data_IF_634052877210
#
_entry.id   IF_634052877210
#
_cell.length_a   1.000
_cell.length_b   1.000
_cell.length_c   1.000
_cell.angle_alpha   90.00
_cell.angle_beta   90.00
_cell.angle_gamma   90.00
#
_symmetry.space_group_name_H-M   'P 1'
#
loop_
_entity.id
_entity.type
_entity.pdbx_description
1 polymer ?
#
# COMPACT_ATOMS: atom_id res chain seq x y z
N UNK A 1 62.56 -29.98 11.94
CA UNK A 1 61.25 -29.73 11.38
C UNK A 1 60.58 -28.81 11.42
N UNK A 2 60.26 -27.66 10.87
CA UNK A 2 59.75 -26.62 11.49
C UNK A 2 58.06 -27.15 11.24
N UNK A 3 57.25 -26.19 12.07
CA UNK A 3 55.37 -26.61 12.08
C UNK A 3 55.08 -26.09 10.70
N UNK A 4 53.92 -26.83 10.42
CA UNK A 4 52.95 -26.98 8.90
C UNK A 4 52.46 -25.61 9.68
N UNK A 5 52.40 -24.28 9.14
CA UNK A 5 51.70 -23.27 8.81
C UNK A 5 50.32 -23.63 8.01
N UNK A 6 49.10 -23.55 9.20
CA UNK A 6 47.92 -24.38 8.54
C UNK A 6 47.34 -23.34 7.56
N UNK A 7 47.55 -23.29 6.36
CA UNK A 7 46.48 -22.71 5.21
C UNK A 7 45.18 -23.21 4.97
N UNK A 8 43.92 -22.11 5.26
CA UNK A 8 43.07 -22.88 5.28
C UNK A 8 43.05 -23.25 3.45
N UNK A 9 41.76 -24.00 3.38
CA UNK A 9 41.44 -24.15 1.70
C UNK A 9 40.67 -22.98 1.31
N UNK A 10 41.13 -22.69 0.22
CA UNK A 10 40.10 -21.49 -0.14
C UNK A 10 38.53 -21.94 -0.86
N UNK A 11 37.99 -21.12 0.17
CA UNK A 11 36.65 -21.23 0.21
C UNK A 11 35.87 -21.49 -1.21
N UNK A 12 34.73 -22.57 -1.61
CA UNK A 12 34.62 -22.65 -2.85
C UNK A 12 33.70 -20.92 -3.11
N UNK A 13 34.13 -20.52 -4.29
CA UNK A 13 33.32 -19.50 -4.45
C UNK A 13 31.75 -20.34 -4.54
N UNK A 14 30.85 -20.18 -3.73
CA UNK A 14 29.99 -20.73 -3.90
C UNK A 14 28.93 -19.72 -4.60
N UNK A 15 28.21 -20.40 -5.78
CA UNK A 15 27.57 -19.84 -6.30
C UNK A 15 26.62 -18.89 -6.32
N UNK A 16 26.61 -17.23 -6.96
CA UNK A 16 25.78 -16.60 -6.77
C UNK A 16 24.57 -16.51 -6.49
N UNK A 17 23.78 -17.75 -6.52
CA UNK A 17 22.42 -17.80 -6.27
C UNK A 17 22.12 -17.73 -4.98
N UNK A 18 23.43 -18.02 -3.90
CA UNK A 18 23.44 -18.50 -2.59
C UNK A 18 22.87 -16.99 -1.81
N UNK A 19 24.00 -15.79 -2.33
CA UNK A 19 23.56 -14.52 -1.97
C UNK A 19 22.29 -14.41 -1.55
N UNK A 20 21.52 -14.34 -2.46
CA UNK A 20 20.27 -13.61 -2.81
C UNK A 20 19.00 -14.54 -1.94
N UNK A 21 19.34 -15.71 -1.88
CA UNK A 21 18.37 -16.83 -1.16
C UNK A 21 19.14 -16.48 0.33
N UNK A 22 20.59 -15.89 0.78
CA UNK A 22 20.91 -15.84 2.46
C UNK A 22 20.13 -14.60 2.55
N UNK A 23 19.94 -13.30 1.81
CA UNK A 23 19.42 -11.81 2.25
C UNK A 23 17.96 -11.99 2.15
N UNK A 24 17.81 -13.53 1.58
CA UNK A 24 15.89 -13.11 1.50
C UNK A 24 15.62 -13.77 2.85
N UNK A 25 16.20 -14.41 3.33
CA UNK A 25 16.10 -15.78 4.53
C UNK A 25 17.01 -14.74 5.49
N UNK A 26 17.65 -13.98 5.50
CA UNK A 26 18.31 -12.96 6.72
C UNK A 26 17.01 -11.79 7.07
N UNK A 27 16.79 -11.56 5.81
CA UNK A 27 15.42 -10.25 5.85
C UNK A 27 13.84 -11.20 6.70
N UNK A 28 13.59 -12.30 5.78
CA UNK A 28 12.72 -13.40 6.76
C UNK A 28 13.42 -13.23 8.36
N UNK A 29 13.69 -13.76 8.65
CA UNK A 29 14.27 -14.01 10.46
C UNK A 29 14.14 -12.61 10.82
N UNK A 30 14.86 -11.79 10.37
CA UNK A 30 14.51 -9.97 10.61
C UNK A 30 13.24 -9.96 11.02
N UNK A 31 12.24 -10.19 9.95
CA UNK A 31 11.12 -9.80 10.20
C UNK A 31 10.16 -10.26 11.56
N UNK A 32 10.88 -11.34 12.05
CA UNK A 32 9.73 -11.87 12.87
C UNK A 32 10.57 -11.42 14.16
N UNK A 33 11.65 -10.54 14.44
CA UNK A 33 12.00 -9.75 15.24
C UNK A 33 11.29 -8.78 16.00
N UNK A 34 11.50 -8.43 17.27
CA UNK A 34 10.78 -7.09 18.20
C UNK A 34 11.61 -6.04 17.62
N UNK A 35 12.50 -5.63 16.93
CA UNK A 35 13.32 -4.44 16.71
C UNK A 35 13.15 -4.64 15.25
N UNK A 36 12.02 -5.62 14.47
CA UNK A 36 11.70 -4.72 12.74
C UNK A 36 11.40 -3.51 12.39
N UNK A 37 11.15 -2.98 13.06
CA UNK A 37 10.69 -1.84 12.68
C UNK A 37 11.68 -0.84 12.42
N UNK A 38 12.70 -1.14 14.06
CA UNK A 38 14.13 -0.48 13.83
C UNK A 38 14.36 -0.40 12.79
N UNK A 39 14.81 -1.74 12.79
CA UNK A 39 15.91 -2.38 11.72
C UNK A 39 15.80 -2.58 10.08
N UNK A 40 14.11 -2.25 9.70
CA UNK A 40 13.86 -1.85 8.28
C UNK A 40 13.86 -0.20 8.66
N UNK A 41 14.08 0.40 9.48
CA UNK A 41 14.43 2.23 9.08
C UNK A 41 15.81 2.18 8.64
N UNK A 42 16.40 1.44 9.61
CA UNK A 42 17.91 1.54 9.05
C UNK A 42 18.42 1.11 7.51
N UNK A 43 17.91 -0.05 6.92
CA UNK A 43 17.53 -0.93 6.14
C UNK A 43 17.21 0.27 4.74
N UNK A 44 16.54 0.79 5.17
CA UNK A 44 15.58 1.85 4.01
C UNK A 44 16.56 2.49 2.75
N UNK A 45 17.38 3.43 3.91
CA UNK A 45 18.56 4.06 3.03
C UNK A 45 19.67 3.36 2.22
N UNK A 46 19.62 1.83 2.82
CA UNK A 46 20.44 1.12 1.83
C UNK A 46 19.41 0.31 0.74
N UNK A 47 18.57 0.44 0.85
CA UNK A 47 17.72 -0.27 -0.05
C UNK A 47 17.43 1.14 -1.06
N UNK A 48 17.35 1.89 -1.04
CA UNK A 48 16.81 3.55 -1.65
C UNK A 48 18.08 3.81 -1.98
N UNK A 49 19.39 3.63 -1.86
CA UNK A 49 21.01 3.89 -2.59
C UNK A 49 20.61 2.65 -3.83
N UNK A 50 20.78 0.94 -3.44
CA UNK A 50 20.87 0.15 -4.30
C UNK A 50 20.03 0.18 -5.62
N UNK A 51 18.88 0.56 -4.74
CA UNK A 51 17.73 0.58 -6.25
C UNK A 51 18.38 0.80 -7.56
N UNK A 52 18.28 2.32 -7.74
CA UNK A 52 19.06 3.54 -8.46
C UNK A 52 20.45 2.56 -8.97
N UNK A 53 21.22 1.98 -8.34
CA UNK A 53 22.46 1.37 -8.97
C UNK A 53 22.49 0.15 -9.94
N UNK A 54 21.40 -0.51 -9.18
CA UNK A 54 20.58 -1.86 -9.87
C UNK A 54 19.89 -1.30 -11.20
N UNK A 55 19.56 -0.83 -11.24
CA UNK A 55 18.68 -0.26 -12.69
C UNK A 55 19.39 0.31 -13.12
N UNK A 56 20.47 1.02 -12.87
CA UNK A 56 21.60 1.52 -13.96
C UNK A 56 22.37 0.44 -14.36
N UNK A 57 22.95 -0.37 -13.97
CA UNK A 57 23.27 -1.87 -14.03
C UNK A 57 22.66 -2.78 -15.15
N UNK A 58 21.59 -3.15 -15.13
CA UNK A 58 20.77 -3.60 -15.58
C UNK A 58 20.11 -2.92 -17.11
N UNK A 59 20.91 -1.45 -17.16
CA UNK A 59 20.38 -0.59 -18.08
C UNK A 59 21.57 -0.74 -18.92
N UNK A 60 22.88 -0.63 -18.65
CA UNK A 60 24.10 -0.69 -18.79
C UNK A 60 24.50 -1.91 -19.89
N UNK A 61 23.99 -3.25 -19.17
CA UNK A 61 24.16 -4.44 -19.50
C UNK A 61 23.36 -4.68 -21.21
N UNK A 62 22.59 -3.88 -21.25
CA UNK A 62 21.84 -3.89 -22.57
C UNK A 62 21.87 -3.45 -23.90
N UNK A 63 22.41 -4.38 -25.07
CA UNK A 63 22.99 -4.20 -26.17
C UNK A 63 21.78 -3.53 -27.07
N UNK A 64 21.77 -2.43 -27.02
CA UNK A 64 20.50 -1.75 -27.72
C UNK A 64 20.41 -1.73 -29.50
N UNK A 65 21.45 -2.11 -29.77
CA UNK A 65 21.34 -2.53 -30.95
C UNK A 65 20.84 -3.83 -31.31
N UNK A 66 21.19 -5.15 -30.47
CA UNK A 66 20.84 -6.19 -30.57
C UNK A 66 19.22 -6.18 -30.05
N UNK A 67 19.32 -5.48 -29.22
CA UNK A 67 16.96 -5.60 -28.70
C UNK A 67 16.21 -4.26 -29.68
N UNK A 68 17.13 -3.43 -30.75
CA UNK A 68 16.62 -2.69 -31.61
C UNK A 68 16.06 -4.29 -33.05
N UNK A 69 17.01 -4.96 -33.01
CA UNK A 69 16.70 -5.57 -34.68
C UNK A 69 15.48 -7.21 -34.21
N UNK A 70 15.45 -7.11 -32.94
CA UNK A 70 14.78 -8.34 -32.23
C UNK A 70 13.42 -7.53 -31.50
N UNK A 71 13.24 -6.21 -31.70
CA UNK A 71 12.27 -5.45 -30.75
C UNK A 71 10.90 -5.96 -31.05
N UNK A 72 10.40 -6.66 -32.43
CA UNK A 72 9.16 -7.44 -31.84
C UNK A 72 8.87 -8.55 -31.25
N UNK A 73 9.72 -9.35 -31.27
CA UNK A 73 10.45 -9.99 -30.22
C UNK A 73 10.10 -10.26 -28.76
N UNK A 74 10.78 -9.19 -28.85
CA UNK A 74 10.72 -8.36 -27.39
C UNK A 74 9.73 -7.87 -26.79
N UNK A 75 9.09 -7.24 -27.69
CA UNK A 75 7.50 -6.73 -27.79
C UNK A 75 6.50 -7.94 -27.45
N UNK A 76 6.51 -8.80 -28.21
CA UNK A 76 5.55 -9.99 -28.11
C UNK A 76 5.88 -10.62 -26.83
N UNK A 77 6.93 -10.91 -25.93
CA UNK A 77 7.07 -11.50 -25.32
C UNK A 77 6.55 -10.67 -23.74
N UNK A 78 7.20 -9.75 -23.84
CA UNK A 78 6.58 -8.68 -22.85
C UNK A 78 5.20 -8.74 -22.72
N UNK A 79 4.68 -8.68 -24.20
CA UNK A 79 2.89 -8.23 -23.39
C UNK A 79 2.23 -9.73 -23.48
N UNK A 80 3.03 -10.92 -23.47
CA UNK A 80 2.73 -12.48 -23.53
C UNK A 80 3.02 -12.93 -21.89
N UNK A 81 4.41 -12.22 -21.79
CA UNK A 81 4.73 -12.54 -19.97
C UNK A 81 3.91 -11.61 -19.00
N UNK A 82 3.59 -10.04 -19.18
CA UNK A 82 2.87 -9.76 -18.78
C UNK A 82 1.19 -9.70 -18.38
N UNK A 83 0.91 -10.05 -19.68
CA UNK A 83 -0.76 -10.52 -19.65
C UNK A 83 -0.82 -11.96 -19.00
N UNK A 84 0.22 -12.65 -19.10
CA UNK A 84 -0.17 -14.18 -18.72
C UNK A 84 0.04 -14.00 -16.97
N UNK A 85 1.10 -13.52 -16.77
CA UNK A 85 0.99 -13.26 -15.04
C UNK A 85 -0.03 -12.80 -14.69
N UNK A 86 -0.44 -11.37 -15.06
CA UNK A 86 -1.80 -10.58 -14.40
C UNK A 86 -2.97 -11.50 -14.64
N UNK A 87 -3.36 -12.41 -15.57
CA UNK A 87 -4.76 -12.79 -16.05
C UNK A 87 -4.37 -14.48 -15.07
N UNK A 88 -3.16 -15.41 -14.70
CA UNK A 88 -2.84 -16.07 -13.82
C UNK A 88 -3.34 -15.18 -11.73
N UNK A 89 -2.42 -14.69 -11.88
CA UNK A 89 -2.90 -13.69 -10.62
C UNK A 89 -3.93 -12.97 -10.35
N UNK A 90 -4.67 -12.64 -11.46
CA UNK A 90 -5.89 -12.36 -11.18
C UNK A 90 -7.16 -12.99 -10.83
N UNK A 91 -6.24 -14.36 -11.71
CA UNK A 91 -7.55 -15.60 -11.41
C UNK A 91 -7.31 -16.16 -10.10
N UNK A 92 -6.09 -16.56 -9.76
CA UNK A 92 -5.68 -16.40 -8.11
C UNK A 92 -6.49 -15.83 -7.57
N UNK A 93 -6.47 -14.92 -7.28
CA UNK A 93 -7.14 -13.44 -6.19
C UNK A 93 -8.84 -14.02 -5.97
N UNK A 94 -8.79 -14.19 -7.74
CA UNK A 94 -10.60 -14.35 -7.76
C UNK A 94 -11.33 -15.49 -7.18
N UNK A 95 -10.37 -16.55 -7.32
CA UNK A 95 -10.74 -17.79 -6.54
C UNK A 95 -10.14 -18.43 -5.68
N UNK A 96 -9.23 -17.28 -4.91
CA UNK A 96 -9.12 -17.19 -3.08
C UNK A 96 -10.44 -16.37 -2.62
N UNK A 97 -10.89 -15.47 -3.40
CA UNK A 97 -12.44 -14.56 -2.76
C UNK A 97 -12.51 -13.59 -2.52
N UNK A 98 -11.00 -12.54 -3.48
CA UNK A 98 -11.17 -11.54 -3.58
C UNK A 98 -12.13 -10.77 -4.64
N UNK A 99 -12.18 -9.85 -4.40
CA UNK A 99 -13.34 -9.20 -5.19
C UNK A 99 -12.66 -8.59 -6.25
N UNK A 100 -13.53 -8.69 -7.45
CA UNK A 100 -13.04 -8.03 -9.22
C UNK A 100 -12.00 -7.17 -8.98
N UNK A 101 -12.01 -6.17 -8.01
CA UNK A 101 -11.18 -4.63 -8.73
C UNK A 101 -9.70 -5.02 -7.80
N UNK A 102 -9.99 -5.85 -7.03
CA UNK A 102 -9.13 -6.28 -6.25
C UNK A 102 -8.12 -7.02 -6.55
N UNK A 103 -8.38 -8.11 -7.35
CA UNK A 103 -8.13 -8.95 -8.13
C UNK A 103 -7.39 -8.92 -9.27
N UNK A 104 -7.76 -7.66 -10.16
CA UNK A 104 -7.13 -7.13 -11.13
C UNK A 104 -6.09 -6.38 -10.77
N UNK A 105 -6.34 -5.27 -9.72
CA UNK A 105 -5.54 -4.68 -9.21
C UNK A 105 -3.92 -5.42 -8.52
N UNK A 106 -4.10 -6.67 -8.09
CA UNK A 106 -2.59 -7.29 -7.55
C UNK A 106 -2.20 -8.18 -9.22
N UNK A 107 -3.30 -8.65 -9.94
CA UNK A 107 -2.92 -9.14 -11.13
C UNK A 107 -1.92 -7.88 -12.18
N UNK A 108 -2.64 -6.67 -11.77
CA UNK A 108 -1.58 -6.12 -12.91
C UNK A 108 0.05 -5.32 -12.19
N UNK A 109 -0.49 -5.20 -10.55
CA UNK A 109 0.89 -4.99 -9.41
C UNK A 109 1.72 -6.10 -9.57
N UNK A 110 1.66 -7.08 -9.73
CA UNK A 110 2.68 -8.25 -10.24
C UNK A 110 2.90 -8.67 -11.04
N UNK A 111 2.62 -8.13 -12.44
CA UNK A 111 2.61 -8.62 -13.29
C UNK A 111 3.65 -8.80 -14.53
N UNK A 112 4.80 -7.64 -13.52
CA UNK A 112 6.03 -7.16 -14.07
C UNK A 112 7.14 -8.62 -14.31
N UNK A 113 7.87 -8.62 -14.98
CA UNK A 113 8.95 -10.01 -14.78
C UNK A 113 9.74 -9.55 -13.50
N UNK A 114 10.20 -10.78 -13.06
CA UNK A 114 10.97 -10.66 -11.08
C UNK A 114 12.53 -10.38 -11.88
N UNK A 115 12.65 -9.72 -10.82
CA UNK A 115 14.48 -9.39 -10.66
C UNK A 115 15.24 -10.76 -11.18
N UNK A 116 14.83 -11.89 -10.09
CA UNK A 116 15.66 -13.68 -10.02
C UNK A 116 15.25 -13.79 -11.70
N UNK A 117 14.54 -13.17 -12.89
CA UNK A 117 14.88 -13.87 -14.02
C UNK A 117 16.15 -13.41 -14.54
N UNK A 118 16.72 -12.45 -14.01
CA UNK A 118 18.03 -12.12 -15.15
C UNK A 118 19.27 -12.93 -13.92
N UNK A 119 18.80 -13.05 -13.32
CA UNK A 119 20.13 -14.00 -11.83
C UNK A 119 20.27 -15.83 -12.50
N UNK A 120 18.53 -15.99 -12.83
CA UNK A 120 18.60 -17.07 -13.30
C UNK A 120 19.27 -17.22 -15.05
N UNK A 121 18.97 -16.03 -15.81
CA UNK A 121 19.33 -16.00 -17.24
C UNK A 121 20.78 -16.22 -17.22
N UNK A 122 21.52 -15.25 -16.22
CA UNK A 122 23.11 -15.17 -15.67
C UNK A 122 23.85 -16.75 -15.79
N UNK A 123 23.01 -17.23 -14.48
CA UNK A 123 24.04 -18.07 -14.45
C UNK A 123 23.52 -19.45 -15.26
N UNK A 124 22.51 -19.44 -16.30
CA UNK A 124 22.18 -20.47 -17.47
C UNK A 124 22.77 -19.94 -18.17
N UNK A 125 23.17 -18.77 -18.97
CA UNK A 125 24.26 -18.49 -19.78
C UNK A 125 25.62 -18.87 -19.32
N UNK A 126 26.11 -18.79 -18.17
CA UNK A 126 27.60 -19.09 -17.58
C UNK A 126 27.71 -20.63 -17.78
N UNK A 127 26.64 -21.37 -17.81
CA UNK A 127 26.46 -23.28 -18.05
C UNK A 127 26.32 -23.57 -19.75
N UNK A 128 26.25 -22.16 -20.60
CA UNK A 128 25.79 -22.37 -21.82
C UNK A 128 24.60 -23.01 -22.20
N UNK A 129 23.66 -22.72 -20.98
CA UNK A 129 22.38 -23.49 -21.51
C UNK A 129 21.68 -22.78 -22.41
N UNK A 130 21.92 -21.29 -22.20
CA UNK A 130 20.88 -20.19 -22.68
C UNK A 130 21.95 -19.51 -23.73
N UNK A 131 21.25 -19.58 -25.04
CA UNK A 131 21.90 -18.45 -26.16
C UNK A 131 22.05 -17.14 -26.17
N UNK A 132 23.15 -16.28 -26.81
CA UNK A 132 23.46 -15.38 -26.39
C UNK A 132 22.05 -14.11 -26.52
N UNK A 133 21.20 -14.23 -27.83
CA UNK A 133 20.10 -13.84 -28.45
C UNK A 133 19.10 -14.45 -27.38
N UNK A 134 18.64 -15.18 -26.74
CA UNK A 134 17.63 -14.94 -25.79
C UNK A 134 18.40 -14.50 -23.96
N UNK A 135 19.33 -14.36 -23.86
CA UNK A 135 19.68 -13.51 -23.02
C UNK A 135 19.31 -11.87 -23.40
N UNK A 136 19.53 -11.57 -24.30
CA UNK A 136 19.45 -9.95 -24.87
C UNK A 136 17.95 -9.85 -24.53
N UNK A 137 16.76 -10.24 -25.45
CA UNK A 137 15.72 -10.64 -25.39
C UNK A 137 15.06 -10.91 -23.58
N UNK A 138 15.53 -11.73 -22.94
CA UNK A 138 15.06 -11.78 -21.47
C UNK A 138 15.39 -10.60 -20.64
N UNK A 139 16.83 -10.04 -20.77
CA UNK A 139 17.00 -8.95 -20.05
C UNK A 139 16.33 -7.54 -20.41
N UNK A 140 16.06 -7.09 -22.11
CA UNK A 140 15.31 -5.96 -22.30
C UNK A 140 13.94 -6.58 -21.85
N UNK A 141 12.87 -7.91 -22.15
CA UNK A 141 11.63 -7.99 -21.45
C UNK A 141 11.26 -7.54 -20.11
N UNK A 142 12.60 -7.83 -18.90
CA UNK A 142 12.65 -7.69 -17.74
C UNK A 142 13.11 -6.47 -17.37
N UNK A 143 13.93 -5.51 -17.89
CA UNK A 143 13.88 -4.31 -18.11
C UNK A 143 12.36 -3.20 -18.52
N UNK A 144 11.83 -3.10 -19.34
CA UNK A 144 11.03 -2.84 -19.81
C UNK A 144 9.88 -3.06 -19.37
N UNK A 145 9.27 -3.83 -18.58
CA UNK A 145 8.07 -4.81 -17.94
C UNK A 145 8.74 -3.72 -16.75
N UNK A 146 9.08 -3.52 -15.82
CA UNK A 146 9.64 -2.31 -14.77
C UNK A 146 9.76 -0.88 -14.93
N UNK A 147 9.97 -0.48 -16.28
CA UNK A 147 9.37 0.70 -17.00
C UNK A 147 8.21 0.91 -16.85
N UNK A 148 7.45 -0.13 -18.03
CA UNK A 148 5.80 -0.44 -17.86
C UNK A 148 5.08 0.08 -16.59
N UNK A 149 5.69 -1.34 -15.60
CA UNK A 149 4.81 -1.38 -14.28
C UNK A 149 4.04 -0.43 -13.71
N UNK A 150 4.89 1.03 -13.06
CA UNK A 150 4.08 2.50 -12.62
C UNK A 150 3.03 2.49 -13.58
N UNK A 151 3.50 2.81 -14.72
CA UNK A 151 2.03 2.97 -15.53
C UNK A 151 1.36 2.54 -15.46
N UNK A 152 1.17 0.89 -15.65
CA UNK A 152 0.20 0.45 -15.38
C UNK A 152 -0.33 0.00 -13.96
N UNK A 153 -0.04 0.34 -12.87
CA UNK A 153 -0.39 0.81 -11.47
C UNK A 153 -1.05 1.65 -11.47
N UNK A 154 -0.93 2.59 -12.10
CA UNK A 154 -1.30 3.88 -12.36
C UNK A 154 -3.07 3.80 -12.75
N UNK A 155 -2.66 3.14 -13.85
CA UNK A 155 -3.93 3.05 -14.57
C UNK A 155 -5.20 2.05 -13.72
N UNK A 156 -4.10 0.10 -13.16
CA UNK A 156 -4.97 0.17 -12.62
C UNK A 156 -6.40 0.00 -12.09
N UNK A 157 -6.83 1.13 -10.96
CA UNK A 157 -8.28 1.48 -10.39
C UNK A 157 -9.09 1.93 -11.86
N UNK A 158 -8.54 2.51 -12.66
CA UNK A 158 -9.85 2.28 -13.36
C UNK A 158 -10.15 1.62 -14.29
N UNK A 159 -9.34 0.63 -14.76
CA UNK A 159 -9.74 -0.82 -15.24
C UNK A 159 -10.45 -1.77 -14.42
N UNK A 160 -9.96 -1.42 -12.75
CA UNK A 160 -10.76 -2.28 -11.53
C UNK A 160 -12.09 -1.74 -11.63
N UNK A 161 -12.71 -0.32 -11.91
CA UNK A 161 -14.19 -0.13 -11.74
C UNK A 161 -14.89 -0.78 -12.47
N UNK A 162 -14.09 -1.07 -13.97
CA UNK A 162 -14.74 -2.03 -14.89
C UNK A 162 -15.52 -2.95 -14.56
N UNK A 163 -14.33 -4.09 -13.32
CA UNK A 163 -14.84 -5.15 -13.10
C UNK A 163 -15.32 -5.00 -11.88
N UNK A 164 -16.27 -4.11 -11.54
CA UNK A 164 -16.56 -3.92 -9.63
C UNK A 164 -18.24 -5.09 -9.42
N UNK A 165 -18.57 -5.20 -11.30
CA UNK A 165 -19.54 -6.37 -11.19
C UNK A 165 -19.51 -7.76 -11.21
N UNK A 166 -18.45 -7.90 -11.20
CA UNK A 166 -17.99 -9.24 -11.04
C UNK A 166 -18.21 -9.87 -9.65
N UNK A 167 -19.06 -10.63 -9.27
CA UNK A 167 -19.43 -11.49 -8.84
C UNK A 167 -18.08 -12.70 -7.86
N UNK A 168 -17.57 -12.29 -6.71
CA UNK A 168 -16.81 -13.07 -6.18
C UNK A 168 -16.81 -15.03 -6.54
N UNK A 169 -16.72 -15.77 -6.70
CA UNK A 169 -16.55 -17.24 -6.89
C UNK A 169 -17.77 -17.87 -6.01
N UNK A 170 -18.71 -18.63 -6.82
CA UNK A 170 -20.00 -19.35 -5.92
C UNK A 170 -18.94 -19.82 -4.86
N UNK A 171 -18.40 -20.54 -4.61
CA UNK A 171 -17.83 -21.84 -3.72
C UNK A 171 -16.92 -21.55 -2.40
N UNK A 172 -16.90 -19.57 -2.04
CA UNK A 172 -16.39 -19.19 -0.82
C UNK A 172 -17.03 -18.27 -0.23
N UNK A 173 -18.15 -18.98 1.05
CA UNK A 173 -18.44 -17.97 2.16
C UNK A 173 -17.41 -18.01 2.95
N UNK A 174 -17.28 -16.22 3.37
CA UNK A 174 -16.65 -16.29 4.70
C UNK A 174 -15.46 -15.70 4.85
N UNK A 175 -14.27 -16.38 4.25
CA UNK A 175 -13.07 -16.10 5.10
C UNK A 175 -12.54 -15.00 4.71
N UNK A 176 -11.61 -14.41 3.57
CA UNK A 176 -11.38 -13.45 2.87
C UNK A 176 -11.73 -12.21 2.20
N UNK A 177 -13.26 -12.15 2.35
CA UNK A 177 -14.21 -11.30 2.30
C UNK A 177 -13.85 -9.81 3.44
N UNK A 178 -13.09 -10.17 4.26
CA UNK A 178 -13.40 -9.15 5.34
C UNK A 178 -12.43 -8.46 4.84
N UNK A 179 -10.87 -9.04 4.26
CA UNK A 179 -9.43 -7.97 4.44
C UNK A 179 -9.87 -6.81 3.34
N UNK A 180 -10.53 -6.68 1.86
CA UNK A 180 -10.83 -6.19 1.68
C UNK A 180 -11.93 -5.13 1.47
N UNK A 181 -13.43 -5.98 2.03
CA UNK A 181 -14.32 -5.43 2.40
C UNK A 181 -15.10 -4.79 3.56
N UNK A 182 -13.94 -4.43 4.58
CA UNK A 182 -13.57 -3.53 5.54
C UNK A 182 -14.16 -2.04 4.95
N UNK A 183 -13.68 -1.66 3.54
CA UNK A 183 -13.71 -0.79 3.29
C UNK A 183 -15.18 -0.25 2.47
N UNK A 184 -16.13 -1.33 2.59
CA UNK A 184 -17.51 -1.04 1.54
C UNK A 184 -18.60 -1.72 1.90
N UNK A 185 -18.97 -2.44 3.08
CA UNK A 185 -19.85 -3.40 2.98
C UNK A 185 -20.04 -3.62 4.65
N UNK A 186 -20.30 -2.53 5.92
CA UNK A 186 -20.24 -3.37 7.15
C UNK A 186 -21.79 -4.23 7.04
N UNK A 187 -22.10 -5.05 7.53
CA UNK A 187 -23.47 -5.56 8.08
C UNK A 187 -24.38 -4.84 9.10
N UNK A 188 -25.32 -4.51 8.35
CA UNK A 188 -26.32 -4.18 9.45
C UNK A 188 -26.35 -3.38 10.72
N UNK A 189 -25.44 -2.35 10.86
CA UNK A 189 -25.34 -0.99 11.78
C UNK A 189 -25.37 -0.17 11.18
N UNK A 190 -25.45 0.75 12.06
CA UNK A 190 -25.48 2.36 11.16
C UNK A 190 -23.98 2.71 11.23
N UNK A 191 -23.72 3.60 9.80
CA UNK A 191 -22.20 3.54 10.20
C UNK A 191 -21.82 4.70 11.06
N UNK A 192 -20.99 4.38 11.31
CA UNK A 192 -20.64 5.47 12.85
C UNK A 192 -19.52 6.53 12.66
N UNK A 193 -20.22 7.95 12.70
CA UNK A 193 -19.01 8.86 12.63
C UNK A 193 -18.93 9.82 13.84
N UNK A 194 -17.46 10.12 13.87
CA UNK A 194 -17.16 11.04 15.12
C UNK A 194 -16.61 12.82 14.30
N UNK A 195 -17.60 13.64 14.69
CA UNK A 195 -17.21 14.99 14.24
C UNK A 195 -16.53 15.83 15.69
N UNK A 196 -15.52 16.49 15.33
CA UNK A 196 -14.57 17.03 16.21
C UNK A 196 -14.80 18.56 15.99
N UNK A 197 -15.25 19.45 16.93
CA UNK A 197 -15.94 20.83 17.00
C UNK A 197 -17.42 20.65 16.45
N UNK A 198 -18.36 21.30 17.06
CA UNK A 198 -19.61 21.53 16.92
C UNK A 198 -20.02 22.85 17.11
N UNK A 199 -19.36 23.86 15.71
CA UNK A 199 -19.50 25.43 15.41
C UNK A 199 -20.53 24.82 14.17
N UNK A 200 -20.65 26.06 13.13
CA UNK A 200 -21.11 26.44 12.34
C UNK A 200 -21.60 25.07 11.00
N UNK A 201 -20.14 24.80 10.98
CA UNK A 201 -19.48 23.91 10.00
C UNK A 201 -19.87 21.94 10.38
N UNK A 202 -19.41 21.80 11.78
CA UNK A 202 -19.79 20.65 12.61
C UNK A 202 -21.20 20.56 13.18
N UNK A 203 -22.45 21.36 13.00
CA UNK A 203 -23.72 21.20 13.00
C UNK A 203 -24.38 20.83 11.83
N UNK A 204 -23.76 21.61 10.37
CA UNK A 204 -24.10 21.34 9.42
C UNK A 204 -23.80 19.77 9.15
N UNK A 205 -22.63 19.30 9.06
CA UNK A 205 -22.35 18.11 8.86
C UNK A 205 -23.00 17.45 10.10
N UNK A 206 -23.33 17.39 11.30
CA UNK A 206 -24.15 16.69 12.02
C UNK A 206 -25.47 16.38 11.32
N UNK A 207 -26.00 17.02 10.40
CA UNK A 207 -27.76 17.31 10.17
C UNK A 207 -27.32 16.40 8.83
N UNK A 208 -26.41 16.36 8.12
CA UNK A 208 -26.44 16.19 7.16
C UNK A 208 -26.52 14.56 7.47
N UNK A 209 -25.25 14.09 8.72
CA UNK A 209 -25.02 12.77 8.81
C UNK A 209 -26.05 11.87 9.62
N UNK A 210 -27.03 12.79 10.15
CA UNK A 210 -27.99 12.30 11.12
C UNK A 210 -29.13 11.59 9.99
N UNK A 211 -29.29 12.52 8.91
CA UNK A 211 -30.46 12.89 7.82
C UNK A 211 -30.14 11.33 7.13
N UNK A 212 -28.43 10.89 7.34
CA UNK A 212 -28.01 9.78 6.38
C UNK A 212 -27.95 8.42 6.94
N UNK A 213 -28.12 8.55 8.35
CA UNK A 213 -28.71 7.33 9.27
C UNK A 213 -27.56 7.28 9.79
N UNK A 214 -26.72 8.18 10.11
CA UNK A 214 -25.06 7.84 10.58
C UNK A 214 -25.60 7.78 12.30
N UNK A 215 -24.20 6.74 12.75
CA UNK A 215 -24.83 6.95 14.24
C UNK A 215 -23.52 8.27 14.98
N UNK A 216 -23.65 9.26 14.91
CA UNK A 216 -22.65 10.17 15.35
C UNK A 216 -22.52 10.30 16.69
N UNK A 217 -20.91 10.66 16.87
CA UNK A 217 -20.81 11.74 18.14
C UNK A 217 -19.79 12.68 17.95
N UNK A 218 -19.78 13.61 19.08
CA UNK A 218 -19.83 14.62 18.54
C UNK A 218 -18.62 15.01 19.79
N UNK A 219 -17.58 15.37 19.69
CA UNK A 219 -16.57 15.85 20.23
C UNK A 219 -16.73 17.70 20.95
N UNK A 220 -16.69 18.05 21.88
CA UNK A 220 -16.82 19.81 21.79
C UNK A 220 -15.67 20.09 23.08
N UNK A 221 -15.33 21.56 22.96
CA UNK A 221 -14.65 21.75 24.10
C UNK A 221 -15.44 22.87 24.93
N UNK A 222 -16.78 23.66 24.29
CA UNK A 222 -17.67 24.45 25.14
C UNK A 222 -18.84 23.53 25.91
N UNK A 223 -18.51 23.57 27.12
CA UNK A 223 -19.49 23.35 28.00
C UNK A 223 -21.04 23.60 28.08
N UNK A 224 -21.60 24.39 27.69
CA UNK A 224 -22.70 24.89 27.19
C UNK A 224 -23.33 24.27 26.00
N UNK A 225 -22.30 23.88 24.85
CA UNK A 225 -22.87 23.30 23.65
C UNK A 225 -22.89 21.79 24.41
N UNK A 226 -22.09 21.36 25.02
CA UNK A 226 -22.31 19.79 25.31
C UNK A 226 -23.49 19.76 26.31
N UNK A 227 -23.48 20.31 27.07
CA UNK A 227 -24.96 20.11 27.73
C UNK A 227 -26.27 20.48 27.26
N UNK A 228 -26.35 21.57 25.91
CA UNK A 228 -26.99 21.45 25.16
C UNK A 228 -27.10 20.80 24.32
N UNK A 229 -26.65 19.73 23.57
CA UNK A 229 -26.52 18.95 22.83
C UNK A 229 -26.60 17.40 23.76
N UNK A 230 -26.19 17.09 25.06
CA UNK A 230 -27.07 16.23 25.94
C UNK A 230 -28.50 16.26 26.21
N UNK A 231 -28.64 17.13 26.55
CA UNK A 231 -29.81 17.46 26.66
C UNK A 231 -31.24 17.25 25.60
N UNK A 232 -30.67 17.34 24.09
CA UNK A 232 -31.21 16.79 22.64
C UNK A 232 -30.78 15.27 22.32
N UNK A 233 -30.49 14.49 23.64
CA UNK A 233 -30.17 13.09 23.62
C UNK A 233 -29.00 12.57 22.56
N UNK A 234 -28.02 13.59 22.23
CA UNK A 234 -27.12 13.50 20.97
C UNK A 234 -26.13 12.93 21.91
N UNK A 235 -24.82 11.79 21.39
CA UNK A 235 -23.64 11.50 22.31
C UNK A 235 -23.06 12.86 22.31
N UNK A 236 -22.33 12.85 22.85
CA UNK A 236 -21.13 13.92 22.82
C UNK A 236 -20.31 13.50 24.43
N UNK A 237 -18.85 13.94 23.80
CA UNK A 237 -17.72 14.06 24.40
C UNK A 237 -17.39 15.73 25.00
N UNK A 238 -17.26 15.21 26.12
CA UNK A 238 -16.50 16.71 27.00
C UNK A 238 -15.20 16.84 26.37
N UNK A 239 -14.81 18.22 25.48
CA UNK A 239 -12.98 17.22 25.48
C UNK A 239 -12.35 17.65 24.20
N UNK A 240 -11.02 18.04 24.24
CA UNK A 240 -9.80 18.47 23.21
C UNK A 240 -9.93 17.11 22.21
N UNK A 241 -10.39 17.34 20.96
CA UNK A 241 -9.56 15.93 20.03
C UNK A 241 -8.50 15.53 19.65
N UNK A 242 -7.34 16.68 20.20
CA UNK A 242 -5.95 16.29 20.47
C UNK A 242 -5.33 15.44 21.50
N UNK A 243 -6.80 15.29 22.49
CA UNK A 243 -6.38 14.41 23.13
C UNK A 243 -6.79 12.38 22.59
N UNK A 244 -6.00 12.27 22.89
CA UNK A 244 -5.63 10.40 22.76
C UNK A 244 -7.43 9.43 23.73
N UNK A 245 -7.28 10.49 24.91
CA UNK A 245 -8.47 9.37 25.48
C UNK A 245 -9.70 10.74 25.35
N UNK A 246 -9.73 11.09 24.89
CA UNK A 246 -11.07 12.05 24.38
C UNK A 246 -11.36 11.09 22.99
N UNK A 247 -10.88 10.95 21.78
CA UNK A 247 -11.12 10.07 20.89
C UNK A 247 -10.62 8.57 21.35
N UNK A 248 -10.43 8.39 22.43
CA UNK A 248 -10.66 6.96 22.96
C UNK A 248 -12.36 6.84 23.19
N UNK A 249 -12.66 7.52 23.98
CA UNK A 249 -14.18 7.61 24.39
C UNK A 249 -15.38 8.32 23.47
N UNK A 250 -14.96 8.99 22.59
CA UNK A 250 -15.66 9.17 21.60
C UNK A 250 -15.90 8.08 20.56
N UNK A 251 -15.15 6.23 20.54
CA UNK A 251 -15.48 5.46 19.74
C UNK A 251 -14.65 5.31 18.58
N UNK A 252 -13.32 5.87 18.85
CA UNK A 252 -12.73 6.17 17.30
C UNK A 252 -12.23 4.88 16.61
N UNK A 253 -11.93 3.63 17.33
CA UNK A 253 -11.81 2.72 16.80
C UNK A 253 -12.28 1.81 16.25
N UNK A 254 -13.72 2.54 16.10
CA UNK A 254 -14.90 1.75 15.33
C UNK A 254 -15.36 2.59 14.17
N UNK A 255 -14.64 4.05 14.54
CA UNK A 255 -15.37 5.35 13.38
C UNK A 255 -15.16 4.91 11.90
N UNK A 256 -16.45 4.81 11.02
CA UNK A 256 -16.46 4.87 9.59
C UNK A 256 -15.28 5.57 8.99
N UNK A 257 -15.82 7.41 9.60
CA UNK A 257 -15.68 8.46 9.42
C UNK A 257 -15.23 9.44 10.69
N UNK A 258 -14.26 10.57 10.63
CA UNK A 258 -13.66 11.23 11.62
C UNK A 258 -13.93 12.69 10.82
N UNK A 259 -14.24 13.96 11.21
CA UNK A 259 -14.38 15.47 10.61
C UNK A 259 -14.51 15.94 11.54
N UNK A 260 -12.63 16.81 11.11
CA UNK A 260 -11.94 17.19 12.25
C UNK A 260 -12.29 18.76 11.87
N UNK A 261 -13.37 19.23 12.24
CA UNK A 261 -14.11 21.01 11.89
C UNK A 261 -13.34 21.75 12.86
N UNK A 262 -13.00 21.71 14.24
CA UNK A 262 -12.14 22.98 15.09
C UNK A 262 -11.27 23.93 14.17
N UNK A 263 -11.20 25.04 14.41
CA UNK A 263 -10.83 25.82 13.51
C UNK A 263 -9.08 26.28 13.77
N UNK A 264 -8.71 25.44 15.20
CA UNK A 264 -7.05 25.07 15.52
C UNK A 264 -6.53 24.29 14.76
N UNK A 265 -5.61 24.72 13.96
CA UNK A 265 -4.83 24.06 13.04
C UNK A 265 -4.00 23.19 13.56
N UNK A 266 -3.17 23.25 14.67
CA UNK A 266 -2.19 22.03 15.62
C UNK A 266 -2.96 21.08 16.32
N UNK A 267 -4.19 21.56 17.09
CA UNK A 267 -4.78 20.38 17.61
C UNK A 267 -5.98 19.63 16.35
N UNK A 268 -6.05 19.97 15.08
CA UNK A 268 -6.22 19.44 13.73
C UNK A 268 -5.37 18.84 13.42
N UNK A 269 -4.05 19.13 13.62
CA UNK A 269 -3.09 18.24 12.72
C UNK A 269 -2.60 16.84 14.03
N UNK A 270 -2.64 17.16 15.32
CA UNK A 270 -2.29 16.50 16.61
C UNK A 270 -3.33 15.22 16.42
N UNK A 271 -5.17 15.88 16.11
CA UNK A 271 -5.65 14.84 16.32
C UNK A 271 -5.56 14.04 14.82
N UNK A 272 -5.23 14.29 13.61
CA UNK A 272 -4.98 13.95 13.00
C UNK A 272 -4.31 12.44 12.37
N UNK A 273 -3.22 12.70 13.17
CA UNK A 273 -2.29 11.76 13.92
C UNK A 273 -2.26 10.54 14.69
N UNK A 274 -3.32 10.85 15.49
CA UNK A 274 -3.87 9.80 16.72
C UNK A 274 -4.62 9.33 15.84
N UNK A 275 -5.99 9.81 15.03
CA UNK A 275 -6.86 9.43 14.26
C UNK A 275 -6.36 8.18 13.61
N UNK A 276 -4.83 8.60 12.51
CA UNK A 276 -4.63 7.84 11.36
C UNK A 276 -3.72 6.59 12.40
N UNK A 277 -3.42 6.74 13.39
CA UNK A 277 -2.55 5.47 14.22
C UNK A 277 -3.87 5.24 14.84
N UNK A 278 -4.59 5.40 15.37
CA UNK A 278 -6.01 4.28 15.61
C UNK A 278 -6.98 4.25 14.83
N UNK A 279 -7.30 4.31 14.09
CA UNK A 279 -8.27 4.22 12.97
C UNK A 279 -7.69 4.38 11.55
N UNK A 280 -6.75 3.32 10.91
CA UNK A 280 -5.92 3.38 9.87
C UNK A 280 -6.83 3.48 8.40
N UNK A 281 -8.12 3.12 8.86
CA UNK A 281 -9.19 2.56 7.99
C UNK A 281 -10.59 3.72 7.55
N UNK A 282 -10.43 4.50 8.50
CA UNK A 282 -11.50 5.55 8.93
C UNK A 282 -11.26 6.57 8.16
N UNK A 283 -12.43 7.26 7.27
CA UNK A 283 -12.35 8.08 6.00
C UNK A 283 -11.99 9.35 7.02
N UNK A 284 -10.88 9.88 6.71
CA UNK A 284 -10.46 11.72 8.18
C UNK A 284 -10.58 12.66 6.47
N UNK A 285 -11.79 13.49 7.53
CA UNK A 285 -12.22 14.78 6.26
C UNK A 285 -11.46 15.96 7.76
N UNK A 286 -11.00 17.04 7.20
CA UNK A 286 -10.43 18.18 8.02
C UNK A 286 -10.68 19.47 7.47
N UNK A 287 -11.10 20.32 8.23
CA UNK A 287 -11.50 21.79 7.92
C UNK A 287 -9.87 22.85 7.44
N UNK A 288 -9.94 23.12 6.08
CA UNK A 288 -8.79 23.77 6.10
C UNK A 288 -9.57 25.32 5.63
N UNK A 289 -8.40 25.71 6.09
CA UNK A 289 -8.83 27.30 5.78
C UNK A 289 -7.83 28.29 4.90
N UNK A 290 -6.99 27.48 4.43
CA UNK A 290 -5.69 27.49 3.56
C UNK A 290 -5.20 26.42 2.60
N UNK A 291 -5.06 26.75 1.02
CA UNK A 291 -4.52 25.43 0.74
C UNK A 291 -3.15 24.71 1.18
N UNK A 292 -2.05 25.57 1.48
CA UNK A 292 -1.31 25.04 1.94
C UNK A 292 -1.42 24.07 3.35
N UNK A 293 -2.52 24.03 3.69
CA UNK A 293 -2.40 23.65 5.50
C UNK A 293 -3.67 22.34 5.08
N UNK A 294 -4.22 22.37 3.13
CA UNK A 294 -4.79 20.92 2.78
C UNK A 294 -3.57 20.21 2.62
N UNK A 295 -2.97 20.43 2.15
CA UNK A 295 -1.72 19.17 1.66
C UNK A 295 -0.95 19.06 2.52
N UNK A 296 -0.19 19.81 3.63
CA UNK A 296 -0.40 19.05 4.76
C UNK A 296 -0.66 17.53 5.28
N UNK A 297 -2.24 18.02 5.32
CA UNK A 297 -3.17 17.12 6.40
C UNK A 297 -3.12 15.72 4.99
N UNK A 298 -3.40 16.57 3.70
CA UNK A 298 -3.25 15.27 2.59
C UNK A 298 -2.02 14.44 2.51
N UNK A 299 -0.44 14.56 3.15
CA UNK A 299 0.33 14.31 3.18
C UNK A 299 0.11 13.11 4.35
N UNK A 300 -0.61 13.76 5.49
CA UNK A 300 -0.94 12.67 6.86
C UNK A 300 -2.32 11.92 6.18
N UNK A 301 -2.36 11.62 5.18
CA UNK A 301 -3.76 10.84 4.52
C UNK A 301 -4.93 11.40 4.68
N UNK A 302 -5.08 12.56 4.98
CA UNK A 302 -6.76 12.73 4.57
C UNK A 302 -7.03 12.94 3.49
N UNK A 303 -7.93 13.10 2.98
CA UNK A 303 -8.77 13.05 1.58
C UNK A 303 -9.19 15.31 1.31
N UNK A 304 -8.49 15.66 0.66
CA UNK A 304 -8.92 16.57 0.31
C UNK A 304 -10.21 17.08 -0.72
N UNK A 305 -11.23 17.48 -0.65
CA UNK A 305 -12.42 17.94 -1.68
C UNK A 305 -12.65 19.80 -1.72
N UNK A 306 -11.95 20.20 -3.11
CA UNK A 306 -12.47 21.04 -3.17
C UNK A 306 -13.83 21.34 -3.31
N UNK A 307 -14.28 22.46 -3.30
CA UNK A 307 -15.56 22.97 -3.58
C UNK A 307 -15.39 23.49 -5.05
#
# INVERSE_FOLDING_TARGET
MPPRRWVPPPLPRRSGSAAELGAFLAGFLLATTPARHQLMGQLAPVRDLFIPVFFVSVGLGLDLGAVASMWWIVLFILLAVMAIKAFVIAGCAWSFGFSGPVSIMSGLALAQAGEFTLLTVSVGSARGLIGPDAVVVVTAVVALSLIVTPTMIQFAPKLAERFVRVPPPPWKHGALRDIGARHHKQEAGPLRAIIAGFGPVGRELYTSLDQAGFDCTIIELNPDTVAKQRGLGRRVVYGDAANPEVLHEAGIENADAVLLTMPDHNAMLAATQIVRAAAPGAFVAVRSGFLSRGMQATALGARLRRR
#
